data_IF_159734441851
#
_entry.id   IF_159734441851
#
_cell.length_a   1.000
_cell.length_b   1.000
_cell.length_c   1.000
_cell.angle_alpha   90.00
_cell.angle_beta   90.00
_cell.angle_gamma   90.00
#
_symmetry.space_group_name_H-M   'P 1'
#
loop_
_entity.id
_entity.type
_entity.pdbx_description
1 polymer ?
#
# COMPACT_ATOMS: atom_id res chain seq x y z
N UNK A 1 -13.20 -23.70 -3.40
CA UNK A 1 -13.48 -24.56 -4.34
C UNK A 1 -14.13 -26.12 -3.79
N UNK A 2 -13.60 -26.56 -2.87
CA UNK A 2 -13.91 -27.83 -1.98
C UNK A 2 -13.66 -29.20 -2.88
N UNK A 3 -12.94 -28.89 -4.28
CA UNK A 3 -12.68 -30.12 -5.02
C UNK A 3 -11.08 -30.83 -4.40
N UNK A 4 -10.83 -31.49 -4.45
CA UNK A 4 -9.67 -32.37 -4.08
C UNK A 4 -7.94 -32.15 -5.16
N UNK A 5 -7.23 -31.94 -4.51
CA UNK A 5 -6.17 -31.29 -5.27
C UNK A 5 -5.12 -32.59 -5.22
N UNK A 6 -4.23 -32.81 -6.52
CA UNK A 6 -2.73 -33.86 -6.08
C UNK A 6 -1.61 -33.14 -6.35
N UNK A 7 -0.38 -33.22 -5.77
CA UNK A 7 0.19 -32.59 -6.47
C UNK A 7 0.69 -33.40 -8.07
N UNK A 8 0.97 -32.64 -8.98
CA UNK A 8 1.52 -32.78 -10.04
C UNK A 8 2.96 -32.47 -10.52
N UNK A 9 3.81 -32.74 -11.16
CA UNK A 9 5.09 -32.86 -12.04
C UNK A 9 4.94 -32.08 -13.06
N UNK A 10 5.65 -31.10 -13.12
CA UNK A 10 5.27 -30.44 -14.77
C UNK A 10 6.65 -29.17 -14.46
N UNK A 11 7.33 -28.94 -15.54
CA UNK A 11 8.48 -28.19 -15.92
C UNK A 11 7.65 -26.86 -15.32
N UNK A 12 8.43 -26.20 -15.11
CA UNK A 12 8.18 -24.69 -13.99
C UNK A 12 9.49 -24.07 -14.18
N UNK A 13 9.00 -22.74 -14.83
CA UNK A 13 10.01 -21.40 -15.07
C UNK A 13 10.44 -21.21 -13.42
N UNK A 14 11.70 -20.91 -13.56
CA UNK A 14 12.36 -20.41 -11.86
C UNK A 14 13.37 -19.50 -11.86
N UNK A 15 13.22 -18.13 -11.24
CA UNK A 15 14.35 -17.26 -11.26
C UNK A 15 15.18 -17.82 -9.88
N UNK A 16 16.44 -17.70 -10.05
CA UNK A 16 17.46 -17.97 -9.37
C UNK A 16 17.73 -17.05 -8.28
N UNK A 17 17.21 -17.27 -7.15
CA UNK A 17 17.10 -16.59 -6.08
C UNK A 17 18.01 -15.78 -5.57
N UNK A 18 18.83 -16.19 -4.88
CA UNK A 18 20.45 -16.37 -4.42
C UNK A 18 21.08 -15.21 -4.73
N UNK A 19 21.36 -14.92 -5.95
CA UNK A 19 22.59 -13.95 -6.53
C UNK A 19 21.75 -12.63 -6.73
N UNK A 20 20.29 -12.48 -6.73
CA UNK A 20 19.47 -11.40 -6.40
C UNK A 20 19.29 -10.95 -4.92
N UNK A 21 19.56 -12.04 -4.07
CA UNK A 21 19.10 -11.59 -2.79
C UNK A 21 20.61 -10.88 -1.76
N UNK A 22 21.47 -11.69 -2.72
CA UNK A 22 22.87 -10.79 -2.10
C UNK A 22 22.93 -9.56 -1.81
N UNK A 23 23.00 -8.47 -3.09
CA UNK A 23 22.76 -6.85 -3.03
C UNK A 23 21.47 -6.62 -2.38
N UNK A 24 20.49 -7.28 -2.56
CA UNK A 24 19.36 -7.01 -1.91
C UNK A 24 19.29 -6.88 -0.49
N UNK A 25 20.07 -7.77 0.45
CA UNK A 25 20.41 -7.83 1.56
C UNK A 25 21.25 -6.53 1.94
N UNK A 26 22.10 -6.37 1.85
CA UNK A 26 23.43 -5.48 1.35
C UNK A 26 22.54 -4.26 1.47
N UNK A 27 21.86 -3.99 0.58
CA UNK A 27 21.00 -2.62 0.47
C UNK A 27 20.29 -2.31 1.95
N UNK A 28 20.07 -2.96 2.70
CA UNK A 28 19.35 -2.89 4.02
C UNK A 28 20.05 -2.85 4.99
N UNK A 29 21.10 -3.87 5.20
CA UNK A 29 22.28 -4.19 5.84
C UNK A 29 23.01 -2.30 6.12
N UNK A 30 23.52 -1.56 5.14
CA UNK A 30 24.16 -0.75 4.53
C UNK A 30 22.99 0.82 5.19
N UNK A 31 21.77 0.61 5.02
CA UNK A 31 21.11 1.54 5.22
C UNK A 31 20.11 2.46 4.25
N UNK A 32 20.75 1.83 2.86
CA UNK A 32 19.79 2.50 1.64
C UNK A 32 18.65 2.34 1.52
N UNK A 33 18.43 1.25 2.14
CA UNK A 33 16.76 1.13 2.70
C UNK A 33 16.47 1.31 3.88
N UNK A 34 15.79 1.36 4.37
CA UNK A 34 15.31 1.19 6.00
C UNK A 34 13.68 1.01 6.13
N UNK A 35 13.41 0.30 7.23
CA UNK A 35 11.88 0.24 7.41
C UNK A 35 11.45 1.00 8.27
N UNK A 36 10.64 0.66 8.83
CA UNK A 36 9.72 1.93 9.62
C UNK A 36 8.40 1.40 10.01
N UNK A 37 8.64 0.40 11.13
CA UNK A 37 9.35 0.28 12.20
C UNK A 37 10.40 -0.16 12.07
N UNK A 38 11.39 0.02 12.40
CA UNK A 38 12.96 -1.12 12.36
C UNK A 38 12.73 -2.65 12.85
N UNK A 39 11.91 -3.21 12.98
CA UNK A 39 11.51 -4.29 13.69
C UNK A 39 11.25 -5.66 12.92
N UNK A 40 10.76 -4.42 11.60
CA UNK A 40 10.58 -5.57 10.03
C UNK A 40 11.77 -6.03 9.77
N UNK A 41 13.04 -5.07 9.48
CA UNK A 41 14.00 -5.71 9.21
C UNK A 41 14.55 -6.97 9.32
N UNK A 42 14.01 -7.43 10.33
CA UNK A 42 14.30 -9.13 10.89
C UNK A 42 13.90 -10.29 10.56
N UNK A 43 11.75 -9.85 9.96
CA UNK A 43 11.46 -10.48 8.90
C UNK A 43 11.73 -10.28 7.77
N UNK A 44 12.63 -9.49 7.27
CA UNK A 44 13.11 -9.34 5.94
C UNK A 44 14.27 -10.20 5.94
N UNK A 45 15.02 -9.80 6.36
CA UNK A 45 16.16 -10.72 6.74
C UNK A 45 16.15 -12.48 6.96
N UNK A 46 15.66 -12.72 8.10
CA UNK A 46 15.15 -13.85 8.16
C UNK A 46 14.69 -14.90 6.53
N UNK A 47 13.63 -14.18 6.30
CA UNK A 47 13.49 -14.80 4.68
C UNK A 47 14.61 -14.29 3.72
N UNK A 48 15.14 -13.42 3.28
CA UNK A 48 15.69 -13.19 2.50
C UNK A 48 17.52 -14.37 2.17
N UNK A 49 17.89 -14.15 3.70
CA UNK A 49 19.23 -15.31 3.99
C UNK A 49 18.91 -16.56 3.37
N UNK A 50 17.31 -17.23 3.97
CA UNK A 50 16.61 -18.88 3.89
C UNK A 50 16.32 -18.54 2.40
N UNK A 51 16.44 -17.59 1.49
CA UNK A 51 15.07 -17.71 0.22
C UNK A 51 15.73 -18.91 -0.46
N UNK A 52 14.53 -19.64 -1.38
CA UNK A 52 14.66 -20.15 -2.32
C UNK A 52 14.83 -19.79 -3.34
N UNK A 53 14.64 -20.67 -4.73
CA UNK A 53 14.34 -20.51 -5.93
C UNK A 53 12.87 -20.25 -6.03
N UNK A 54 12.34 -19.34 -6.86
CA UNK A 54 11.00 -18.68 -7.34
C UNK A 54 10.76 -19.31 -8.12
N UNK A 55 10.03 -19.95 -8.16
CA UNK A 55 8.65 -20.49 -9.34
C UNK A 55 7.89 -19.27 -10.10
N UNK A 56 8.19 -18.74 -11.16
CA UNK A 56 7.01 -17.58 -11.75
C UNK A 56 6.73 -18.07 -12.57
N UNK A 57 6.10 -19.52 -12.71
CA UNK A 57 5.18 -19.71 -13.72
C UNK A 57 3.86 -20.71 -13.28
N UNK A 58 2.84 -20.09 -13.85
CA UNK A 58 1.25 -20.46 -13.36
C UNK A 58 0.39 -20.99 -14.22
N UNK A 59 0.04 -21.88 -14.26
CA UNK A 59 -1.16 -22.52 -14.86
C UNK A 59 -2.53 -22.19 -14.72
N UNK A 60 -2.58 -21.06 -15.08
CA UNK A 60 -3.76 -19.96 -15.42
C UNK A 60 -3.97 -19.45 -16.95
N UNK A 61 -5.79 -19.74 -16.66
CA UNK A 61 -6.49 -19.22 -18.36
C UNK A 61 -5.60 -17.57 -18.44
N UNK A 62 -5.46 -16.77 -17.42
CA UNK A 62 -5.86 -15.62 -17.61
C UNK A 62 -4.17 -15.21 -16.70
N UNK A 63 -3.60 -14.19 -17.89
CA UNK A 63 -2.43 -13.19 -16.67
C UNK A 63 -1.70 -13.10 -18.09
N UNK A 64 -0.42 -12.53 -17.66
CA UNK A 64 1.02 -12.37 -18.28
C UNK A 64 1.41 -13.40 -19.12
N UNK A 65 1.72 -13.83 -20.25
CA UNK A 65 2.10 -15.29 -20.71
C UNK A 65 3.14 -15.30 -20.91
N UNK A 66 4.06 -16.33 -20.22
CA UNK A 66 5.32 -16.05 -20.68
C UNK A 66 5.92 -15.99 -21.76
N UNK A 67 7.32 -15.37 -22.10
CA UNK A 67 7.67 -15.14 -23.54
C UNK A 67 8.51 -15.90 -23.71
N UNK A 68 8.21 -17.02 -23.70
CA UNK A 68 9.25 -18.76 -24.10
C UNK A 68 8.72 -19.09 -25.12
N UNK A 69 9.41 -19.50 -26.44
CA UNK A 69 9.11 -20.31 -27.31
C UNK A 69 9.62 -21.30 -27.24
N UNK A 70 9.01 -22.83 -27.99
CA UNK A 70 9.65 -24.10 -28.01
C UNK A 70 9.26 -24.11 -29.51
N UNK A 71 10.57 -25.09 -30.29
CA UNK A 71 10.45 -25.64 -31.31
C UNK A 71 10.22 -27.22 -30.89
N UNK A 72 9.96 -28.16 -32.28
CA UNK A 72 9.96 -29.27 -32.00
C UNK A 72 10.72 -30.78 -31.48
N UNK A 73 12.14 -29.63 -31.42
CA UNK A 73 13.14 -30.39 -30.34
C UNK A 73 12.99 -30.23 -28.80
N UNK A 74 11.72 -29.22 -28.19
CA UNK A 74 12.17 -28.56 -27.11
C UNK A 74 13.18 -27.85 -26.64
N UNK A 75 13.69 -26.76 -27.95
CA UNK A 75 14.57 -26.05 -27.47
C UNK A 75 13.82 -24.85 -27.30
N UNK A 76 14.36 -24.01 -26.02
CA UNK A 76 13.74 -23.05 -25.60
C UNK A 76 14.39 -21.35 -26.32
N UNK A 77 13.65 -20.63 -26.56
CA UNK A 77 13.88 -19.15 -27.07
C UNK A 77 12.99 -18.39 -26.59
N UNK A 78 13.81 -16.78 -26.31
CA UNK A 78 12.62 -16.03 -24.90
C UNK A 78 12.85 -14.82 -26.40
N UNK A 79 11.84 -14.08 -26.16
CA UNK A 79 11.15 -13.04 -26.88
C UNK A 79 10.15 -12.24 -27.02
N UNK A 80 9.73 -11.38 -27.28
CA UNK A 80 8.17 -10.98 -27.18
C UNK A 80 7.23 -11.22 -27.78
N UNK A 81 7.75 -11.70 -29.02
CA UNK A 81 6.75 -12.41 -30.15
C UNK A 81 7.69 -13.36 -30.72
N UNK A 82 6.64 -14.27 -31.50
CA UNK A 82 7.51 -14.85 -32.67
C UNK A 82 8.44 -14.22 -33.71
N UNK A 83 7.86 -13.17 -34.03
CA UNK A 83 9.01 -12.59 -35.32
C UNK A 83 10.61 -12.25 -34.55
N UNK A 84 10.17 -11.66 -33.40
CA UNK A 84 10.99 -11.14 -32.76
C UNK A 84 12.25 -12.66 -32.41
N UNK A 85 11.93 -13.63 -31.51
CA UNK A 85 12.73 -14.76 -31.48
C UNK A 85 12.81 -15.50 -32.85
N UNK A 86 12.39 -15.24 -33.78
CA UNK A 86 12.70 -15.74 -35.47
C UNK A 86 14.25 -14.80 -35.84
N UNK A 87 13.87 -13.61 -35.19
CA UNK A 87 14.75 -12.54 -36.18
C UNK A 87 16.21 -12.70 -35.08
N UNK A 88 16.33 -12.94 -34.09
CA UNK A 88 17.18 -12.89 -33.01
C UNK A 88 17.64 -14.47 -32.90
N UNK A 89 17.10 -15.30 -33.20
CA UNK A 89 17.87 -16.76 -33.48
C UNK A 89 18.12 -16.70 -34.96
N UNK A 90 17.94 -15.95 -35.64
CA UNK A 90 17.91 -16.34 -37.46
C UNK A 90 17.42 -18.15 -37.70
N UNK A 91 16.04 -18.07 -36.83
CA UNK A 91 14.80 -19.01 -37.37
C UNK A 91 14.12 -18.91 -38.82
N UNK A 92 14.00 -20.02 -39.57
CA UNK A 92 13.58 -20.16 -40.86
C UNK A 92 11.95 -20.35 -40.70
N UNK A 93 11.57 -19.58 -41.60
CA UNK A 93 9.71 -20.07 -41.37
C UNK A 93 8.95 -21.69 -41.27
N UNK A 94 10.03 -22.43 -41.70
CA UNK A 94 9.97 -23.85 -41.51
C UNK A 94 9.72 -24.38 -40.17
N UNK A 95 10.61 -23.85 -39.31
CA UNK A 95 11.00 -24.09 -37.29
C UNK A 95 9.47 -23.85 -37.17
N UNK A 96 8.28 -24.48 -36.99
CA UNK A 96 7.26 -24.69 -35.80
C UNK A 96 7.54 -23.67 -34.43
N UNK A 97 7.27 -22.91 -33.98
CA UNK A 97 7.07 -22.35 -32.55
C UNK A 97 6.36 -22.43 -32.40
N UNK A 98 6.12 -22.92 -30.39
CA UNK A 98 4.81 -23.16 -29.87
C UNK A 98 5.59 -22.26 -28.62
N UNK A 99 4.67 -20.90 -28.25
CA UNK A 99 4.84 -19.95 -27.26
C UNK A 99 3.98 -20.98 -25.76
N UNK A 100 4.79 -20.86 -24.72
CA UNK A 100 4.77 -21.34 -23.64
C UNK A 100 2.74 -20.86 -23.25
N UNK A 101 2.16 -21.93 -22.83
CA UNK A 101 0.68 -21.69 -22.29
C UNK A 101 0.76 -21.46 -20.67
N UNK A 102 1.82 -21.43 -20.02
CA UNK A 102 1.84 -20.67 -18.69
C UNK A 102 2.11 -19.22 -18.38
N UNK A 103 1.53 -18.94 -17.36
CA UNK A 103 1.44 -17.43 -17.44
C UNK A 103 2.27 -17.33 -16.04
N UNK A 104 3.27 -15.78 -15.85
CA UNK A 104 3.56 -15.57 -14.62
C UNK A 104 3.33 -15.12 -13.72
N UNK A 105 3.50 -15.57 -12.59
CA UNK A 105 2.99 -14.88 -11.06
C UNK A 105 3.03 -13.93 -10.83
N UNK A 106 1.74 -13.51 -10.59
CA UNK A 106 1.19 -11.89 -10.07
C UNK A 106 2.98 -11.06 -9.33
N UNK A 107 3.01 -11.39 -8.81
CA UNK A 107 3.87 -11.21 -8.03
C UNK A 107 5.71 -10.52 -8.86
N UNK A 108 5.64 -11.56 -9.99
CA UNK A 108 6.47 -11.23 -10.72
C UNK A 108 6.47 -9.97 -11.40
N UNK A 109 4.73 -9.94 -11.83
CA UNK A 109 4.94 -8.31 -12.51
C UNK A 109 4.85 -7.02 -11.75
N UNK A 110 4.26 -7.34 -10.28
CA UNK A 110 3.95 -6.59 -9.25
C UNK A 110 5.40 -6.17 -8.48
N UNK A 111 6.74 -6.73 -9.26
CA UNK A 111 8.11 -6.32 -8.79
C UNK A 111 8.61 -5.70 -9.45
N UNK A 112 8.16 -5.68 -10.86
CA UNK A 112 8.23 -4.54 -11.63
C UNK A 112 8.09 -3.54 -11.68
N UNK A 113 7.05 -3.45 -10.72
CA UNK A 113 6.45 -1.68 -11.22
C UNK A 113 6.81 -0.75 -10.53
N UNK A 114 8.04 -0.49 -9.76
CA UNK A 114 8.73 0.52 -9.51
C UNK A 114 9.27 1.67 -10.38
N UNK A 115 9.73 0.37 -11.88
CA UNK A 115 10.22 1.25 -12.58
C UNK A 115 9.18 0.58 -13.56
N UNK A 116 8.61 0.12 -14.50
CA UNK A 116 8.26 -0.24 -15.64
C UNK A 116 6.93 0.32 -15.66
N UNK A 117 6.32 1.33 -14.72
CA UNK A 117 5.31 2.00 -14.99
C UNK A 117 5.75 3.25 -15.33
N UNK A 118 7.12 3.66 -15.12
CA UNK A 118 7.90 5.09 -15.36
C UNK A 118 8.42 4.73 -17.01
N UNK A 119 7.93 3.77 -17.15
CA UNK A 119 8.52 3.15 -18.76
C UNK A 119 9.74 3.11 -19.34
N UNK A 120 10.73 2.19 -18.33
CA UNK A 120 11.86 1.03 -18.45
C UNK A 120 11.29 0.05 -19.60
N UNK A 121 12.35 0.04 -20.53
CA UNK A 121 13.45 0.28 -20.43
C UNK A 121 14.00 1.63 -20.88
N UNK A 122 13.32 2.07 -21.28
CA UNK A 122 13.63 3.20 -22.15
C UNK A 122 13.86 4.53 -20.75
N UNK A 123 14.68 5.58 -20.93
CA UNK A 123 15.43 6.40 -20.53
C UNK A 123 14.49 7.47 -19.84
N UNK A 124 13.36 7.25 -19.83
CA UNK A 124 12.36 8.21 -19.81
C UNK A 124 12.49 9.68 -18.82
N UNK A 125 12.22 11.04 -18.80
CA UNK A 125 11.76 11.70 -18.37
C UNK A 125 11.49 11.52 -16.67
N UNK A 126 10.26 10.75 -16.90
CA UNK A 126 9.29 10.12 -15.68
C UNK A 126 10.41 8.98 -14.78
N UNK A 127 11.21 7.94 -15.65
CA UNK A 127 11.74 7.32 -14.97
C UNK A 127 13.06 8.00 -14.25
N UNK A 128 13.98 9.14 -14.98
CA UNK A 128 14.55 9.84 -14.10
C UNK A 128 14.39 10.74 -12.92
N UNK A 129 12.76 11.46 -13.17
CA UNK A 129 12.99 12.37 -11.99
C UNK A 129 11.81 11.51 -10.93
N UNK A 130 11.07 10.45 -10.83
CA UNK A 130 10.63 9.86 -9.81
C UNK A 130 11.08 8.34 -9.72
N UNK A 131 12.16 7.94 -10.43
CA UNK A 131 12.55 6.57 -9.36
C UNK A 131 14.44 7.22 -9.36
N UNK A 132 14.43 6.55 -8.00
CA UNK A 132 14.06 5.71 -7.12
C UNK A 132 13.30 6.77 -6.15
N UNK A 133 11.72 6.36 -5.92
CA UNK A 133 10.56 6.48 -4.89
C UNK A 133 11.36 6.69 -3.68
N UNK A 134 10.77 7.50 -2.94
CA UNK A 134 11.38 7.80 -1.41
C UNK A 134 10.56 6.80 -0.17
N UNK A 135 9.19 6.80 -0.72
CA UNK A 135 8.72 6.10 0.29
C UNK A 135 7.50 5.13 -0.12
N UNK A 136 7.82 4.11 -0.02
CA UNK A 136 6.84 3.05 0.32
C UNK A 136 5.89 2.53 1.46
N UNK A 137 4.97 2.48 1.23
CA UNK A 137 4.07 1.53 2.38
C UNK A 137 3.55 0.74 1.95
N UNK A 138 3.22 -0.01 3.12
CA UNK A 138 2.60 -1.63 2.45
C UNK A 138 2.80 -2.23 4.13
N UNK A 139 1.62 -3.14 4.02
CA UNK A 139 1.48 -4.03 4.76
C UNK A 139 2.60 -4.92 5.21
N UNK A 140 2.75 -5.42 6.70
CA UNK A 140 3.66 -6.45 6.65
C UNK A 140 3.71 -7.82 5.94
N UNK A 141 2.00 -8.35 5.90
CA UNK A 141 2.09 -9.28 5.30
C UNK A 141 2.78 -9.84 3.69
N UNK A 142 3.28 -8.77 3.15
CA UNK A 142 3.79 -8.86 1.62
C UNK A 142 4.87 -8.40 1.54
N UNK A 143 5.94 -8.58 2.49
CA UNK A 143 7.07 -7.82 3.05
C UNK A 143 7.93 -8.56 1.89
N UNK A 144 7.97 -9.92 2.08
CA UNK A 144 8.36 -10.95 1.74
C UNK A 144 7.83 -11.64 -0.31
N UNK A 145 6.93 -11.30 -0.31
CA UNK A 145 6.16 -11.16 -1.50
C UNK A 145 6.59 -9.96 -2.67
N UNK A 146 5.98 -8.93 -1.81
CA UNK A 146 6.59 -7.84 -2.76
C UNK A 146 7.65 -6.97 -2.61
N UNK A 147 7.51 -6.53 -1.52
CA UNK A 147 9.11 -5.51 -1.00
C UNK A 147 10.04 -5.97 -1.34
N UNK A 148 10.81 -7.10 -0.64
CA UNK A 148 11.97 -8.08 -1.18
C UNK A 148 11.80 -8.59 -2.71
N UNK A 149 11.04 -8.58 -3.32
CA UNK A 149 10.87 -9.32 -5.09
C UNK A 149 11.18 -7.90 -5.72
N UNK A 150 10.65 -6.79 -5.09
CA UNK A 150 11.22 -5.26 -5.90
C UNK A 150 12.06 -5.02 -5.43
N UNK A 151 12.81 -4.75 -4.39
CA UNK A 151 14.34 -4.79 -4.41
C UNK A 151 14.85 -5.60 -4.95
N UNK A 152 15.13 -6.86 -5.24
CA UNK A 152 15.76 -7.77 -5.97
C UNK A 152 15.68 -7.48 -7.31
N UNK A 153 14.52 -7.39 -8.18
CA UNK A 153 14.02 -7.15 -10.12
C UNK A 153 14.75 -5.48 -9.69
N UNK A 154 14.39 -4.60 -8.55
CA UNK A 154 15.33 -3.36 -9.25
C UNK A 154 16.42 -3.39 -9.73
N UNK A 155 17.51 -3.75 -8.17
CA UNK A 155 18.75 -3.75 -8.19
C UNK A 155 19.37 -4.44 -9.22
N UNK A 156 18.78 -5.57 -9.68
CA UNK A 156 19.15 -6.24 -10.93
C UNK A 156 18.89 -5.61 -12.05
N UNK A 157 17.86 -5.24 -12.55
CA UNK A 157 17.48 -4.73 -13.60
C UNK A 157 17.57 -3.14 -14.13
N UNK A 158 17.68 -2.38 -13.05
CA UNK A 158 17.73 -0.66 -13.07
C UNK A 158 19.12 -0.29 -12.71
N UNK A 159 20.24 0.18 -13.16
CA UNK A 159 21.03 -0.04 -13.06
C UNK A 159 21.54 2.29 -13.36
N UNK A 160 22.69 2.80 -12.34
CA UNK A 160 23.09 3.97 -12.45
C UNK A 160 24.19 3.97 -13.92
N UNK A 161 24.24 4.92 -14.14
CA UNK A 161 25.19 5.13 -15.61
C UNK A 161 26.92 4.68 -15.32
N UNK A 162 27.24 4.58 -13.89
CA UNK A 162 28.14 3.68 -13.95
C UNK A 162 27.82 2.53 -13.53
N UNK A 163 27.07 1.62 -13.27
CA UNK A 163 26.80 0.48 -13.44
C UNK A 163 26.33 -0.27 -11.81
N UNK A 164 26.00 0.79 -11.42
CA UNK A 164 25.84 0.32 -9.82
C UNK A 164 24.41 0.03 -10.02
N UNK A 165 23.83 -0.57 -9.02
CA UNK A 165 22.62 -0.95 -8.46
C UNK A 165 21.90 0.06 -8.07
N UNK A 166 21.03 0.46 -8.45
CA UNK A 166 19.45 1.10 -8.35
C UNK A 166 18.93 0.83 -7.15
N UNK A 167 18.77 1.44 -6.04
CA UNK A 167 17.33 0.55 -4.85
C UNK A 167 16.03 1.48 -5.52
N UNK A 168 14.85 0.36 -5.31
CA UNK A 168 13.48 1.20 -5.51
C UNK A 168 12.75 2.23 -4.85
N UNK A 169 13.19 2.02 -3.65
CA UNK A 169 13.15 3.64 -2.51
C UNK A 169 13.80 3.18 -1.37
N UNK A 170 13.33 4.67 -0.96
CA UNK A 170 14.73 4.76 0.41
C UNK A 170 14.09 4.01 1.72
N UNK A 171 12.54 4.02 1.93
CA UNK A 171 12.02 3.59 3.13
C UNK A 171 10.75 2.58 2.74
N UNK A 172 10.75 2.07 3.71
CA UNK A 172 9.43 0.91 3.59
C UNK A 172 8.78 1.03 5.34
N UNK A 173 7.73 1.77 4.83
CA UNK A 173 6.36 2.19 6.01
C UNK A 173 5.72 1.06 5.63
N UNK A 174 5.97 0.04 6.99
CA UNK A 174 4.86 -0.71 7.54
C UNK A 174 3.56 -0.22 8.16
N UNK A 175 2.72 -0.94 7.81
CA UNK A 175 1.31 0.01 8.38
C UNK A 175 1.04 -1.36 9.22
N UNK A 176 -0.34 -1.22 9.94
CA UNK A 176 -0.84 -2.24 10.99
C UNK A 176 -1.73 -2.69 9.88
N UNK A 177 -2.63 -3.81 9.84
CA UNK A 177 -3.54 -4.15 9.20
C UNK A 177 -4.95 -3.49 9.90
N UNK A 178 -5.45 -3.16 9.05
CA UNK A 178 -7.41 -2.98 9.32
C UNK A 178 -8.48 -3.72 10.08
N UNK A 179 -9.01 -4.02 10.90
CA UNK A 179 -9.24 -5.26 11.36
C UNK A 179 -11.07 -4.76 11.59
N UNK A 180 -11.85 -5.45 11.80
CA UNK A 180 -13.34 -5.33 12.65
C UNK A 180 -13.51 -5.15 13.62
N UNK A 181 -14.82 -3.95 13.53
CA UNK A 181 -14.68 -4.23 15.81
C UNK A 181 -14.85 -5.29 16.70
N UNK A 182 -14.33 -6.46 16.10
CA UNK A 182 -14.35 -7.32 16.59
C UNK A 182 -12.49 -7.81 16.48
N UNK A 183 -11.85 -7.53 16.01
CA UNK A 183 -10.46 -7.41 15.63
C UNK A 183 -10.45 -8.56 14.44
N UNK A 184 -11.34 -9.15 14.11
CA UNK A 184 -11.24 -9.82 12.81
C UNK A 184 -10.80 -9.61 11.47
N UNK A 185 -9.72 -9.88 10.84
CA UNK A 185 -9.43 -10.34 9.57
C UNK A 185 -11.03 -9.71 8.46
N UNK A 186 -10.85 -8.69 7.68
CA UNK A 186 -12.11 -8.17 6.97
C UNK A 186 -11.48 -8.81 5.73
N UNK A 187 -12.60 -9.68 5.11
CA UNK A 187 -12.87 -10.59 3.43
C UNK A 187 -14.57 -10.70 3.05
N UNK A 188 -14.28 -10.10 1.98
CA UNK A 188 -15.30 -10.19 1.37
C UNK A 188 -16.64 -11.60 1.74
N UNK A 189 -15.49 -12.87 2.10
CA UNK A 189 -16.48 -14.16 2.06
C UNK A 189 -16.83 -14.36 3.47
N UNK A 190 -16.17 -13.27 4.86
CA UNK A 190 -17.08 -13.33 5.89
C UNK A 190 -17.89 -12.19 5.50
N UNK A 191 -18.05 -11.20 5.23
CA UNK A 191 -19.37 -10.35 4.94
C UNK A 191 -18.91 -9.21 5.81
N UNK A 192 -17.88 -9.03 6.32
CA UNK A 192 -17.18 -7.76 7.36
C UNK A 192 -16.36 -6.87 7.14
N UNK A 193 -16.65 -6.58 5.56
CA UNK A 193 -15.81 -5.49 4.64
C UNK A 193 -16.67 -4.58 5.29
N UNK A 194 -15.73 -2.95 5.61
CA UNK A 194 -16.28 -2.00 6.13
C UNK A 194 -15.75 -1.42 4.76
N UNK A 195 -16.30 -0.55 3.80
CA UNK A 195 -16.09 0.07 2.76
C UNK A 195 -15.83 1.49 3.15
N UNK A 196 -14.66 1.77 3.12
CA UNK A 196 -14.26 3.46 3.24
C UNK A 196 -15.77 4.27 2.66
N UNK A 197 -15.99 4.34 1.52
CA UNK A 197 -17.26 4.91 1.08
C UNK A 197 -18.03 5.12 1.55
N UNK A 198 -18.77 4.19 2.14
CA UNK A 198 -19.95 3.77 3.09
C UNK A 198 -20.06 4.74 4.28
N UNK A 199 -18.90 4.67 4.76
CA UNK A 199 -18.61 5.73 5.55
C UNK A 199 -18.56 6.79 5.87
N UNK A 200 -17.62 7.99 4.28
CA UNK A 200 -17.86 8.54 4.14
C UNK A 200 -18.87 9.30 3.94
N UNK A 201 -19.69 8.38 2.97
CA UNK A 201 -21.01 8.98 2.38
C UNK A 201 -22.41 8.97 3.19
N UNK A 202 -22.08 7.92 3.79
CA UNK A 202 -23.13 6.94 4.55
C UNK A 202 -23.81 6.17 3.79
N UNK A 203 -24.66 5.25 4.46
CA UNK A 203 -25.53 3.70 3.77
C UNK A 203 -26.48 3.53 4.84
N UNK A 204 -27.57 3.50 3.99
CA UNK A 204 -28.88 2.83 4.79
C UNK A 204 -28.64 1.76 4.95
N UNK A 205 -28.95 0.78 5.83
CA UNK A 205 -29.14 -0.53 6.81
C UNK A 205 -29.75 -1.64 5.31
N UNK A 206 -30.45 -1.35 4.63
CA UNK A 206 -31.03 -1.81 3.55
C UNK A 206 -30.00 -2.48 2.70
N UNK A 207 -29.62 -1.42 2.25
CA UNK A 207 -28.13 -1.28 1.35
C UNK A 207 -27.30 -1.72 1.51
N UNK A 208 -26.92 -1.48 2.83
CA UNK A 208 -25.50 -1.90 3.22
C UNK A 208 -25.54 -3.85 3.63
N UNK A 209 -26.75 -4.29 4.09
CA UNK A 209 -27.23 -5.89 4.15
C UNK A 209 -26.73 -6.44 2.68
N UNK A 210 -27.72 -5.53 1.36
CA UNK A 210 -27.29 -6.49 0.58
C UNK A 210 -26.23 -6.38 -0.06
N UNK A 211 -25.30 -5.54 0.18
CA UNK A 211 -23.96 -4.91 -0.25
C UNK A 211 -23.05 -5.99 0.51
N UNK A 212 -23.13 -6.64 1.33
CA UNK A 212 -22.44 -7.28 2.91
C UNK A 212 -23.10 -8.55 2.38
N UNK A 213 -23.85 -8.92 1.83
CA UNK A 213 -24.66 -10.46 1.53
C UNK A 213 -24.75 -11.06 0.30
N UNK A 214 -24.22 -10.05 -0.74
CA UNK A 214 -24.12 -10.32 -1.84
C UNK A 214 -22.59 -11.01 -2.93
N UNK A 215 -22.54 -11.47 -3.73
CA UNK A 215 -21.54 -12.30 -4.46
C UNK A 215 -20.90 -13.78 -3.27
N UNK A 216 -21.02 -14.05 -2.29
CA UNK A 216 -20.71 -15.28 -1.31
C UNK A 216 -20.36 -16.09 -2.06
N UNK A 217 -18.64 -16.20 -1.19
CA UNK A 217 -18.45 -17.67 -1.77
C UNK A 217 -19.30 -18.93 -1.36
N UNK A 218 -19.65 -18.30 -0.39
CA UNK A 218 -20.32 -19.36 0.87
C UNK A 218 -21.88 -18.94 0.93
N UNK A 219 -22.87 -19.03 0.40
CA UNK A 219 -24.60 -18.48 -0.17
C UNK A 219 -25.31 -19.10 1.28
N UNK A 220 -24.74 -20.06 1.77
CA UNK A 220 -24.96 -20.41 3.20
C UNK A 220 -24.76 -19.84 4.58
N UNK A 221 -24.07 -18.52 4.23
CA UNK A 221 -23.51 -17.70 5.24
C UNK A 221 -24.51 -16.25 5.08
N UNK A 222 -25.11 -15.94 4.38
CA UNK A 222 -26.37 -15.03 4.07
C UNK A 222 -26.59 -14.42 5.32
N UNK A 223 -27.57 -15.55 5.79
CA UNK A 223 -28.33 -15.28 7.02
C UNK A 223 -28.01 -15.03 8.19
N UNK A 224 -26.59 -15.33 8.38
CA UNK A 224 -25.87 -14.90 9.40
C UNK A 224 -25.17 -13.92 9.10
N UNK A 225 -25.01 -13.17 8.12
CA UNK A 225 -24.14 -12.27 7.96
C UNK A 225 -24.99 -10.87 7.74
N UNK A 226 -26.45 -11.17 7.12
CA UNK A 226 -27.53 -10.45 7.53
C UNK A 226 -27.58 -9.95 8.80
N UNK A 227 -27.83 -11.14 9.63
CA UNK A 227 -28.39 -10.47 11.12
C UNK A 227 -27.17 -9.96 12.13
N UNK A 228 -26.00 -10.13 11.67
CA UNK A 228 -24.95 -9.07 12.31
C UNK A 228 -25.00 -8.10 11.50
N UNK A 229 -24.81 -7.87 10.40
CA UNK A 229 -25.02 -6.18 10.10
C UNK A 229 -26.25 -5.80 10.64
N UNK A 230 -27.52 -6.40 10.48
CA UNK A 230 -28.25 -5.51 11.46
C UNK A 230 -28.54 -5.39 12.73
N UNK A 231 -27.55 -6.08 13.58
CA UNK A 231 -27.40 -6.12 14.93
C UNK A 231 -26.12 -4.75 15.23
N UNK A 232 -25.12 -4.69 14.32
CA UNK A 232 -24.25 -3.79 14.32
C UNK A 232 -24.24 -2.69 13.89
N UNK A 233 -25.38 -2.65 13.11
CA UNK A 233 -25.46 -1.33 12.19
C UNK A 233 -27.01 -0.95 11.82
N UNK A 234 -28.05 -0.93 13.24
CA UNK A 234 -28.98 -0.85 13.27
C UNK A 234 -30.00 0.20 12.36
N UNK A 235 -29.58 1.35 12.15
CA UNK A 235 -29.90 2.71 11.22
C UNK A 235 -29.27 2.93 10.08
N UNK A 236 -27.95 1.75 9.87
CA UNK A 236 -27.11 1.86 8.64
C UNK A 236 -26.03 2.97 9.07
N UNK A 237 -25.00 3.69 8.44
CA UNK A 237 -24.09 3.81 8.23
C UNK A 237 -24.27 5.11 8.25
N UNK A 238 -24.09 6.46 9.08
CA UNK A 238 -24.39 7.80 8.78
C UNK A 238 -23.04 8.11 8.39
N UNK A 239 -23.18 9.49 7.54
CA UNK A 239 -22.07 10.02 6.78
C UNK A 239 -21.06 10.65 7.79
N UNK A 240 -19.95 10.63 7.80
CA UNK A 240 -18.39 11.25 8.46
C UNK A 240 -18.04 11.92 7.77
N UNK A 241 -17.45 12.15 6.31
CA UNK A 241 -17.14 12.71 5.94
C UNK A 241 -15.22 11.93 5.39
N UNK A 242 -14.51 12.75 4.63
CA UNK A 242 -13.61 11.86 4.42
C UNK A 242 -12.66 12.53 5.38
N UNK A 243 -12.60 13.79 6.10
CA UNK A 243 -11.40 14.18 6.56
C UNK A 243 -11.56 13.87 8.20
N UNK A 244 -12.58 13.21 8.70
CA UNK A 244 -12.86 11.95 9.63
C UNK A 244 -12.38 11.09 9.86
N UNK A 245 -13.05 9.97 8.71
CA UNK A 245 -11.87 9.07 8.35
C UNK A 245 -10.62 9.37 8.15
N UNK A 246 -9.76 10.03 7.51
CA UNK A 246 -8.42 9.97 7.40
C UNK A 246 -8.00 10.49 8.35
N UNK A 247 -8.78 11.08 9.29
CA UNK A 247 -7.98 11.34 10.90
C UNK A 247 -7.62 10.62 11.63
N UNK A 248 -9.16 9.93 11.65
CA UNK A 248 -9.35 8.60 12.30
C UNK A 248 -7.89 7.42 12.10
N UNK A 249 -7.55 7.25 11.20
CA UNK A 249 -6.53 6.33 11.00
C UNK A 249 -5.35 6.90 10.90
N UNK A 250 -4.78 8.37 10.89
CA UNK A 250 -3.94 8.70 11.40
C UNK A 250 -4.00 8.47 12.87
N UNK A 251 -4.57 9.02 13.71
CA UNK A 251 -4.46 8.85 15.01
C UNK A 251 -4.52 7.42 15.66
N UNK A 252 -4.68 6.34 14.90
CA UNK A 252 -4.88 4.87 14.87
C UNK A 252 -3.24 4.64 14.45
N UNK A 253 -2.54 5.01 13.91
CA UNK A 253 -1.52 4.33 12.85
C UNK A 253 -0.31 4.53 13.74
N UNK A 254 -0.37 3.42 14.83
CA UNK A 254 0.43 3.64 16.04
C UNK A 254 1.56 2.25 15.22
N UNK A 255 2.90 2.51 15.54
CA UNK A 255 3.92 1.62 14.87
C UNK A 255 3.81 0.20 14.87
N UNK A 256 3.00 -0.42 13.77
CA UNK A 256 3.12 -1.81 13.54
C UNK A 256 1.84 -2.74 13.93
N UNK A 257 1.12 -2.15 14.82
CA UNK A 257 -0.07 -3.02 15.16
C UNK A 257 -1.11 -3.08 14.46
N UNK A 258 -1.91 -3.76 14.08
CA UNK A 258 -3.19 -4.44 13.73
C UNK A 258 -4.18 -2.90 14.16
N UNK A 259 -5.08 -2.29 13.44
CA UNK A 259 -5.98 -1.27 13.17
C UNK A 259 -6.93 -2.02 14.05
N UNK A 260 -7.66 -1.91 15.16
CA UNK A 260 -9.45 -2.35 14.95
C UNK A 260 -9.70 -0.93 14.87
N UNK A 261 -10.96 -1.42 14.17
CA UNK A 261 -11.37 -0.04 13.76
C UNK A 261 -12.53 0.27 14.48
N UNK A 262 -13.11 1.47 14.76
CA UNK A 262 -13.98 1.82 15.88
C UNK A 262 -14.38 3.07 14.98
N UNK A 263 -16.10 2.63 14.79
CA UNK A 263 -17.09 3.95 14.49
C UNK A 263 -17.20 4.72 15.13
N UNK A 264 -17.28 4.71 16.44
CA UNK A 264 -17.63 5.86 17.75
C UNK A 264 -16.09 6.89 18.02
N UNK A 265 -14.48 6.41 17.12
CA UNK A 265 -14.04 7.35 16.77
C UNK A 265 -14.05 8.32 15.62
N UNK A 266 -14.16 7.94 14.78
CA UNK A 266 -14.51 8.57 13.46
C UNK A 266 -15.74 9.44 13.54
N UNK A 267 -16.73 9.18 14.25
CA UNK A 267 -17.36 10.66 14.71
C UNK A 267 -17.00 11.22 15.75
N UNK A 268 -16.33 10.78 16.84
CA UNK A 268 -15.38 11.71 17.39
C UNK A 268 -14.57 12.80 16.56
N UNK A 269 -13.84 11.93 15.10
CA UNK A 269 -12.76 13.01 14.74
C UNK A 269 -14.03 13.97 13.39
N UNK A 270 -15.49 13.47 13.23
CA UNK A 270 -16.75 14.50 12.37
C UNK A 270 -16.58 15.68 13.63
N UNK A 271 -16.45 15.13 14.45
CA UNK A 271 -16.64 16.39 15.58
C UNK A 271 -15.77 17.64 15.49
N UNK A 272 -14.34 16.67 15.97
CA UNK A 272 -13.58 17.85 15.93
C UNK A 272 -13.59 18.36 14.70
N UNK A 273 -13.48 17.63 13.57
CA UNK A 273 -13.14 18.53 12.04
C UNK A 273 -14.17 19.93 11.98
N UNK A 274 -15.37 19.62 12.40
CA UNK A 274 -16.78 20.51 12.38
C UNK A 274 -16.10 21.50 13.46
N UNK A 275 -15.79 21.24 14.68
CA UNK A 275 -15.48 22.49 15.48
C UNK A 275 -14.36 23.36 14.64
N UNK A 276 -13.00 22.97 13.93
CA UNK A 276 -12.30 23.89 13.47
C UNK A 276 -12.55 24.37 12.41
N UNK A 277 -14.16 23.81 11.45
CA UNK A 277 -14.71 24.44 10.01
C UNK A 277 -14.65 25.55 11.20
N UNK A 278 -16.02 25.11 11.89
CA UNK A 278 -16.71 26.41 12.75
C UNK A 278 -15.54 27.98 13.07
N UNK A 279 -14.33 26.96 13.64
CA UNK A 279 -13.57 28.06 13.98
C UNK A 279 -12.70 28.75 13.30
N UNK A 280 -12.29 28.66 12.11
CA UNK A 280 -11.93 28.65 10.67
C UNK A 280 -12.88 30.12 10.46
N UNK A 281 -14.31 29.85 10.10
CA UNK A 281 -15.84 30.62 9.87
C UNK A 281 -15.72 31.66 10.81
N UNK A 282 -15.53 31.41 11.85
CA UNK A 282 -15.57 32.68 12.58
C UNK A 282 -14.20 33.65 13.14
N UNK A 283 -13.47 33.10 12.40
CA UNK A 283 -11.88 33.88 12.44
C UNK A 283 -12.26 34.97 10.98
N UNK A 284 -12.42 34.22 9.60
CA UNK A 284 -12.71 34.74 8.57
C UNK A 284 -13.76 35.96 8.73
N UNK A 285 -15.09 35.72 9.53
CA UNK A 285 -16.14 36.46 9.34
C UNK A 285 -15.73 37.85 10.41
N UNK A 286 -15.15 37.74 11.42
CA UNK A 286 -14.48 38.97 12.15
C UNK A 286 -13.33 39.39 11.43
N UNK A 287 -12.89 38.77 10.19
CA UNK A 287 -11.43 39.76 10.20
C UNK A 287 -11.74 40.00 8.82
N UNK A 288 -13.30 40.01 8.32
CA UNK A 288 -13.15 40.86 7.31
C UNK A 288 -13.28 42.37 6.97
N UNK A 289 -13.41 42.70 8.15
CA UNK A 289 -13.37 44.36 8.80
C UNK A 289 -12.18 44.86 9.61
N UNK A 290 -11.36 43.73 9.62
CA UNK A 290 -10.02 43.93 10.09
C UNK A 290 -8.57 44.57 9.19
N UNK A 291 -8.64 45.68 9.06
CA UNK A 291 -7.62 46.74 7.58
C UNK A 291 -6.64 45.94 8.01
N UNK A 292 -6.35 45.48 6.68
CA UNK A 292 -4.38 45.29 6.69
C UNK A 292 -3.41 46.62 6.43
N UNK A 293 -4.05 47.23 7.86
CA UNK A 293 -2.85 48.46 7.17
C UNK A 293 -1.48 48.40 7.55
N UNK A 294 -0.86 47.23 7.81
CA UNK A 294 0.34 46.87 7.95
C UNK A 294 0.91 47.68 9.65
N UNK A 295 -0.01 47.87 10.07
CA UNK A 295 0.65 48.32 11.66
C UNK A 295 0.58 47.28 12.50
N UNK A 296 1.84 47.46 13.11
CA UNK A 296 2.49 46.57 14.16
C UNK A 296 1.85 46.18 15.08
N UNK A 297 1.03 45.26 15.70
CA UNK A 297 0.14 44.94 16.71
C UNK A 297 0.89 44.56 18.31
N UNK A 298 0.87 46.00 19.27
CA UNK A 298 1.25 45.05 19.97
C UNK A 298 0.37 44.14 21.06
N UNK A 299 1.56 42.59 20.91
CA UNK A 299 0.70 41.72 21.48
C UNK A 299 0.60 41.69 22.85
N UNK A 300 -0.42 41.29 23.71
CA UNK A 300 -0.79 40.36 24.66
C UNK A 300 -0.17 39.56 25.32
N UNK A 301 -0.10 39.36 26.74
CA UNK A 301 0.65 37.87 27.28
C UNK A 301 -0.19 36.95 26.65
N UNK A 302 -1.21 36.79 26.41
CA UNK A 302 -2.38 36.06 26.55
C UNK A 302 -2.01 35.70 24.50
N UNK A 303 -1.82 36.73 23.88
CA UNK A 303 -1.17 36.65 22.20
C UNK A 303 -0.25 35.59 21.79
N UNK A 304 0.96 36.14 23.05
CA UNK A 304 2.63 36.06 22.56
C UNK A 304 2.60 34.51 23.76
N UNK A 305 1.69 33.54 24.32
CA UNK A 305 1.66 32.46 25.06
C UNK A 305 1.12 31.60 23.88
N UNK A 306 0.11 32.15 23.24
CA UNK A 306 -1.05 30.96 22.16
C UNK A 306 -0.23 31.08 20.90
N UNK A 307 1.02 31.85 20.47
CA UNK A 307 1.80 32.03 19.32
C UNK A 307 3.01 30.90 20.24
N UNK A 308 3.17 31.29 21.08
CA UNK A 308 4.41 30.46 21.38
C UNK A 308 3.97 28.92 21.30
N UNK A 309 2.74 28.58 22.03
CA UNK A 309 2.19 27.06 21.84
C UNK A 309 1.91 26.98 20.15
N UNK A 310 1.36 27.63 19.60
CA UNK A 310 1.37 27.20 17.81
C UNK A 310 2.82 26.72 17.68
N UNK A 311 3.61 27.60 17.69
CA UNK A 311 4.82 27.05 17.44
C UNK A 311 5.62 25.66 17.62
N UNK A 312 5.17 25.49 19.43
CA UNK A 312 5.95 24.44 19.82
C UNK A 312 5.11 23.17 19.13
N UNK A 313 3.84 23.70 18.81
CA UNK A 313 2.98 22.45 18.27
C UNK A 313 3.50 22.08 16.70
N UNK A 314 3.69 23.17 16.04
CA UNK A 314 4.25 23.22 14.51
C UNK A 314 5.36 22.22 14.30
N UNK A 315 6.46 22.46 15.69
CA UNK A 315 7.91 21.34 15.54
C UNK A 315 7.32 20.41 16.03
N UNK A 316 6.53 20.11 16.57
CA UNK A 316 5.91 18.83 17.04
C UNK A 316 5.91 17.78 16.23
N UNK A 317 4.84 18.62 15.27
CA UNK A 317 3.83 18.20 14.50
C UNK A 317 5.07 17.37 13.43
N UNK A 318 5.50 18.17 12.93
CA UNK A 318 6.99 18.24 11.64
C UNK A 318 7.71 16.85 11.91
N UNK A 319 8.46 17.17 13.07
CA UNK A 319 9.30 15.96 14.04
C UNK A 319 8.90 14.48 14.08
N UNK A 320 7.24 14.55 14.38
CA UNK A 320 6.87 13.05 14.41
C UNK A 320 6.07 13.10 12.77
N UNK A 321 5.40 13.55 11.79
CA UNK A 321 5.36 12.98 10.39
C UNK A 321 7.31 12.68 9.75
N UNK A 322 8.12 13.53 10.21
CA UNK A 322 9.55 13.10 9.61
C UNK A 322 9.85 11.37 10.13
N UNK A 323 9.31 11.31 11.36
CA UNK A 323 9.46 9.52 12.23
C UNK A 323 8.23 8.97 12.30
N UNK A 324 7.36 9.23 11.02
CA UNK A 324 6.53 8.72 10.47
C UNK A 324 5.36 8.26 11.98
N UNK A 325 5.14 8.73 13.09
CA UNK A 325 4.56 8.63 13.80
C UNK A 325 3.12 9.76 13.77
N UNK A 326 2.35 9.52 12.79
CA UNK A 326 1.09 9.91 12.94
C UNK A 326 0.30 9.89 13.59
N UNK A 327 -0.04 8.97 14.73
CA UNK A 327 -0.59 8.75 16.03
C UNK A 327 -0.23 9.89 16.90
N UNK A 328 1.10 10.04 16.58
CA UNK A 328 1.16 11.77 17.86
C UNK A 328 1.25 12.94 17.23
N UNK A 329 1.41 13.02 15.94
CA UNK A 329 1.66 14.40 15.16
C UNK A 329 -0.49 14.55 15.10
N UNK A 330 -0.98 13.50 14.68
CA UNK A 330 -2.55 13.76 15.02
C UNK A 330 -3.01 14.03 16.48
N UNK A 331 -2.64 13.13 17.61
CA UNK A 331 -2.32 13.88 18.90
C UNK A 331 -2.27 15.21 19.26
N UNK A 332 -1.10 15.39 19.01
CA UNK A 332 -0.49 17.37 19.00
C UNK A 332 -1.60 18.08 18.66
N UNK A 333 -1.67 17.49 17.19
CA UNK A 333 -3.37 19.08 16.50
C UNK A 333 -4.43 18.88 17.31
N UNK A 334 -4.53 17.89 17.85
CA UNK A 334 -5.76 17.29 18.36
C UNK A 334 -6.10 18.15 19.99
N UNK A 335 -4.65 17.83 20.65
CA UNK A 335 -4.52 18.50 22.02
C UNK A 335 -4.63 20.14 21.91
N UNK A 336 -3.75 20.26 21.06
CA UNK A 336 -3.92 22.53 20.63
C UNK A 336 -5.17 22.54 20.47
N UNK A 337 -5.86 22.66 19.26
CA UNK A 337 -7.50 22.58 19.08
C UNK A 337 -8.37 22.25 20.31
N UNK A 338 -8.17 21.60 21.30
CA UNK A 338 -8.73 21.28 22.28
C UNK A 338 -8.70 21.62 23.90
N UNK A 339 -7.52 22.22 23.53
CA UNK A 339 -6.92 22.64 25.00
C UNK A 339 -6.81 24.42 25.25
N UNK A 340 -6.51 24.98 24.08
CA UNK A 340 -5.81 26.28 23.76
C UNK A 340 -7.40 27.06 22.84
#
# INVERSE_FOLDING_TARGET
>A
SGTIIEPWLTDQWYVSTKPLAEPAIAAVEDGRIQFVPKQYENMYFSWMRDIQDWCISRQLWWGHRIPAWYDESGKVYVGRDEAEVRAKHNLGADIALQQDNDVLDTWFSSGLWTFSTLGWPQQTEFLKKFHSTDVLVTGFDIIFFWVARMIMLTMHLVKNEDGTPQVPFKTVYVHGLVRDGQGQKMSKSKGNVLDPLDIIDGIDLETLVQKRTSGLMQPKLAKKIEKQTRDEFADGIASYGTDALRFTFCSLASTGRDIKFDMGRVEGYRNFCNKIWNAARYVLDKGEDCGQNGEAVELSLADRWIISQLQRTEAEVTRQLDQFRFDLAAQALYEFCLLY
#
